data_IF_414827067923
#
_entry.id   IF_414827067923
#
_cell.length_a   1.000
_cell.length_b   1.000
_cell.length_c   1.000
_cell.angle_alpha   90.00
_cell.angle_beta   90.00
_cell.angle_gamma   90.00
#
_symmetry.space_group_name_H-M   'P 1'
#
loop_
_entity.id
_entity.type
_entity.pdbx_description
1 polymer ?
#
# COMPACT_ATOMS: atom_id res chain seq x y z
N UNK A 1 -8.69 -1.32 -29.38
CA UNK A 1 -7.11 -0.84 -29.52
C UNK A 1 -5.71 -1.92 -29.57
N UNK A 2 -5.22 -1.63 -30.67
CA UNK A 2 -4.61 -2.58 -31.14
C UNK A 2 -3.22 -2.89 -30.90
N UNK A 3 -2.36 -1.86 -29.87
CA UNK A 3 -1.19 -1.77 -28.88
C UNK A 3 -1.28 -3.25 -28.16
N UNK A 4 -2.67 -3.37 -27.76
CA UNK A 4 -2.98 -4.62 -26.81
C UNK A 4 -2.09 -6.33 -27.38
N UNK A 5 -1.95 -6.56 -28.87
CA UNK A 5 -1.88 -7.34 -29.53
C UNK A 5 -0.60 -7.61 -30.17
N UNK A 6 0.61 -6.68 -29.69
CA UNK A 6 1.45 -6.16 -30.18
C UNK A 6 2.56 -7.31 -28.62
N UNK A 7 3.46 -7.70 -28.99
CA UNK A 7 4.50 -8.15 -28.33
C UNK A 7 5.26 -6.89 -28.11
N UNK A 8 5.40 -5.80 -26.94
CA UNK A 8 5.82 -4.80 -26.84
C UNK A 8 6.15 -3.94 -25.53
N UNK A 9 5.46 -5.12 -24.67
CA UNK A 9 5.48 -4.76 -23.47
C UNK A 9 6.70 -5.86 -22.28
N UNK A 10 7.83 -5.27 -22.28
CA UNK A 10 8.99 -5.84 -21.87
C UNK A 10 8.39 -6.54 -20.32
N UNK A 11 8.60 -7.77 -20.33
CA UNK A 11 8.51 -8.62 -18.95
C UNK A 11 9.79 -9.56 -18.78
N UNK A 12 9.42 -9.67 -17.24
CA UNK A 12 10.39 -10.55 -16.82
C UNK A 12 10.45 -11.15 -15.31
N UNK A 13 10.80 -12.51 -15.13
CA UNK A 13 10.66 -12.88 -13.49
C UNK A 13 12.16 -13.26 -12.99
N UNK A 14 11.83 -12.26 -12.24
CA UNK A 14 12.96 -12.39 -11.20
C UNK A 14 14.10 -11.80 -11.82
N UNK A 15 15.70 -12.40 -11.91
CA UNK A 15 16.64 -12.17 -12.22
C UNK A 15 16.48 -12.86 -14.14
N UNK A 16 15.45 -13.26 -14.21
CA UNK A 16 15.55 -14.33 -15.72
C UNK A 16 15.53 -13.09 -17.25
N UNK A 17 16.18 -13.41 -18.06
CA UNK A 17 16.06 -12.91 -19.20
C UNK A 17 14.71 -11.93 -19.91
N UNK A 18 14.89 -10.84 -19.62
CA UNK A 18 13.48 -9.87 -20.34
C UNK A 18 13.09 -10.48 -21.53
N UNK A 19 12.34 -10.81 -21.52
CA UNK A 19 11.10 -10.91 -22.46
C UNK A 19 9.98 -9.98 -23.10
N UNK A 20 9.35 -10.15 -24.54
CA UNK A 20 8.41 -8.98 -24.91
C UNK A 20 7.09 -9.58 -25.10
N UNK A 21 6.13 -9.45 -24.41
CA UNK A 21 4.85 -10.16 -24.09
C UNK A 21 3.49 -9.16 -25.32
N UNK A 22 2.51 -9.64 -25.57
CA UNK A 22 1.29 -8.85 -25.54
C UNK A 22 0.69 -9.00 -24.16
N UNK A 23 -0.89 -8.11 -24.34
CA UNK A 23 -1.35 -8.07 -23.20
C UNK A 23 -2.86 -8.44 -23.51
N UNK A 24 -2.76 -9.35 -24.40
CA UNK A 24 -3.98 -10.43 -23.97
C UNK A 24 -4.63 -10.66 -22.93
N UNK A 25 -6.21 -11.39 -22.98
CA UNK A 25 -6.38 -11.44 -21.48
C UNK A 25 -5.71 -13.42 -20.87
N UNK A 26 -5.27 -13.76 -21.48
CA UNK A 26 -4.58 -14.79 -21.42
C UNK A 26 -2.99 -15.09 -20.96
N UNK A 27 -2.45 -13.54 -21.20
CA UNK A 27 -0.81 -13.05 -21.08
C UNK A 27 -0.50 -13.29 -19.65
N UNK A 28 -0.45 -13.99 -18.84
CA UNK A 28 0.00 -13.60 -17.15
C UNK A 28 1.17 -12.87 -17.07
N UNK A 29 1.11 -11.93 -17.24
CA UNK A 29 2.26 -11.10 -16.36
C UNK A 29 1.26 -9.46 -15.93
N UNK A 30 2.17 -8.84 -15.03
CA UNK A 30 1.60 -7.99 -13.86
C UNK A 30 1.92 -6.59 -14.15
N UNK A 31 1.90 -5.35 -13.64
CA UNK A 31 2.20 -4.94 -13.08
C UNK A 31 2.51 -4.35 -11.78
N UNK A 32 3.77 -4.38 -11.06
CA UNK A 32 3.91 -3.86 -10.10
C UNK A 32 4.17 -2.32 -9.50
N UNK A 33 3.11 -1.92 -8.91
CA UNK A 33 2.56 -0.46 -9.53
C UNK A 33 2.84 0.07 -7.57
N UNK A 34 3.34 -0.93 -6.74
CA UNK A 34 4.33 -0.76 -5.11
C UNK A 34 5.14 -1.25 -4.80
N UNK A 35 6.12 -0.94 -4.37
CA UNK A 35 7.87 -1.39 -3.92
C UNK A 35 7.87 -2.89 -3.12
N UNK A 36 6.43 -2.71 -2.26
CA UNK A 36 6.69 -3.84 -1.80
C UNK A 36 5.34 -5.00 -2.36
N UNK A 37 4.90 -5.00 -3.51
CA UNK A 37 4.29 -6.05 -3.94
C UNK A 37 5.35 -6.36 -5.30
N UNK A 38 6.09 -5.71 -5.73
CA UNK A 38 7.20 -5.85 -6.48
C UNK A 38 8.52 -6.50 -5.68
N UNK A 39 8.81 -6.45 -3.70
CA UNK A 39 9.78 -7.55 -3.28
C UNK A 39 8.83 -8.75 -3.18
N UNK A 40 7.56 -8.62 -2.90
CA UNK A 40 6.63 -9.91 -2.54
C UNK A 40 6.79 -10.75 -4.06
N UNK A 41 6.56 -10.30 -5.09
CA UNK A 41 6.37 -11.12 -6.41
C UNK A 41 7.09 -11.07 -7.14
N UNK A 42 8.55 -10.40 -7.33
CA UNK A 42 9.34 -10.44 -8.54
C UNK A 42 9.73 -11.75 -9.23
N UNK A 43 10.01 -12.75 -7.79
CA UNK A 43 10.57 -13.96 -8.43
C UNK A 43 9.75 -14.97 -8.67
N UNK A 44 8.24 -14.75 -8.62
CA UNK A 44 7.34 -15.91 -8.38
C UNK A 44 6.22 -15.38 -9.74
N UNK A 45 6.12 -14.40 -10.45
CA UNK A 45 5.63 -13.73 -11.63
C UNK A 45 6.59 -13.09 -12.52
N UNK A 46 5.53 -13.05 -13.55
CA UNK A 46 6.23 -12.31 -14.88
C UNK A 46 5.62 -10.80 -14.44
N UNK A 47 6.62 -9.63 -14.40
CA UNK A 47 6.25 -8.56 -14.25
C UNK A 47 6.49 -7.49 -15.70
N UNK A 48 5.69 -6.02 -15.36
CA UNK A 48 6.62 -5.22 -16.24
C UNK A 48 7.60 -4.93 -16.15
N UNK A 49 8.93 -5.02 -16.77
CA UNK A 49 10.35 -4.96 -16.34
C UNK A 49 10.43 -3.48 -16.25
N UNK A 50 9.77 -2.81 -15.64
CA UNK A 50 10.32 -1.18 -15.12
C UNK A 50 10.06 -1.33 -13.47
N UNK A 51 11.08 -0.51 -13.07
CA UNK A 51 10.90 0.11 -11.47
C UNK A 51 9.41 0.60 -11.30
N UNK A 52 9.61 0.82 -9.68
CA UNK A 52 8.00 1.66 -9.25
C UNK A 52 7.89 2.58 -9.42
N UNK A 53 9.07 3.12 -9.91
CA UNK A 53 9.20 5.12 -10.26
C UNK A 53 8.31 5.35 -11.28
N UNK A 54 8.94 4.20 -12.46
CA UNK A 54 8.70 4.54 -13.59
C UNK A 54 7.22 3.85 -13.74
N UNK A 55 7.31 2.63 -13.40
CA UNK A 55 5.12 2.34 -13.19
C UNK A 55 4.61 3.61 -12.93
N UNK A 56 4.70 4.23 -11.62
CA UNK A 56 4.40 5.26 -11.16
C UNK A 56 4.05 6.02 -12.27
N UNK A 57 4.76 6.69 -13.39
CA UNK A 57 4.77 7.92 -13.98
C UNK A 57 3.99 7.12 -15.42
N UNK A 58 3.98 5.78 -15.76
CA UNK A 58 2.80 5.43 -16.48
C UNK A 58 1.04 5.18 -16.18
N UNK A 59 0.97 5.35 -15.03
CA UNK A 59 -0.52 5.34 -14.82
C UNK A 59 -1.39 5.85 -15.91
N UNK A 60 -0.93 6.95 -16.56
CA UNK A 60 -2.04 7.26 -17.81
C UNK A 60 -1.53 6.60 -19.00
N UNK A 61 -0.67 6.32 -19.49
CA UNK A 61 -0.57 5.02 -20.38
C UNK A 61 -1.21 3.55 -20.29
N UNK A 62 -1.79 2.91 -18.64
CA UNK A 62 -1.81 2.26 -18.26
C UNK A 62 -3.45 2.16 -18.55
N UNK A 63 -4.10 3.93 -18.06
CA UNK A 63 -5.21 3.89 -18.16
C UNK A 63 -5.68 3.53 -19.66
N UNK A 64 -5.09 4.54 -20.71
CA UNK A 64 -5.46 4.59 -21.90
C UNK A 64 -5.49 3.02 -22.74
N UNK A 65 -4.99 2.26 -22.08
CA UNK A 65 -4.52 1.03 -22.74
C UNK A 65 -5.36 -0.12 -22.27
N UNK A 66 -6.38 0.52 -21.16
CA UNK A 66 -7.27 -0.59 -20.12
C UNK A 66 -6.63 -1.56 -19.61
N UNK A 67 -5.47 -1.58 -18.93
CA UNK A 67 -4.82 -2.30 -18.11
C UNK A 67 -4.64 -2.61 -16.97
N UNK A 68 -5.43 -1.68 -15.99
CA UNK A 68 -5.47 -1.31 -14.49
C UNK A 68 -6.02 -2.67 -13.89
N UNK A 69 -6.58 -3.77 -14.75
CA UNK A 69 -6.73 -5.13 -13.92
C UNK A 69 -5.66 -6.02 -13.82
N UNK A 70 -4.05 -5.15 -14.36
CA UNK A 70 -3.01 -6.25 -14.26
C UNK A 70 -1.71 -5.74 -13.38
N UNK A 71 -2.19 -4.47 -12.67
CA UNK A 71 -1.89 -3.78 -11.64
C UNK A 71 -2.00 -4.61 -10.01
N UNK A 72 -0.74 -4.86 -9.70
CA UNK A 72 -0.67 -6.12 -8.54
C UNK A 72 -1.64 -5.07 -7.45
N UNK A 73 -1.89 -4.23 -7.11
CA UNK A 73 -2.93 -3.24 -6.12
C UNK A 73 -3.99 -3.80 -6.46
N UNK A 74 -4.14 -4.21 -7.90
CA UNK A 74 -5.80 -4.84 -8.11
C UNK A 74 -6.09 -6.55 -8.32
N UNK A 75 -4.71 -6.64 -8.01
CA UNK A 75 -5.25 -8.62 -8.65
C UNK A 75 -4.93 -9.32 -8.11
N UNK A 76 -3.89 -8.82 -6.84
CA UNK A 76 -3.47 -9.29 -5.75
C UNK A 76 -4.31 -8.89 -4.07
N UNK A 77 -4.52 -9.59 -3.39
CA UNK A 77 -5.27 -9.72 -2.31
C UNK A 77 -4.60 -10.58 -1.37
N UNK A 78 -4.30 -9.52 -0.26
CA UNK A 78 -3.70 -10.15 1.14
C UNK A 78 -5.04 -10.50 1.73
N UNK A 79 -4.97 -11.27 2.69
CA UNK A 79 -5.31 -11.49 3.79
C UNK A 79 -4.32 -12.45 4.96
N UNK A 80 -5.11 -11.96 6.29
CA UNK A 80 -4.54 -12.57 7.33
C UNK A 80 -5.11 -14.19 7.54
N UNK A 81 -3.93 -15.36 7.89
CA UNK A 81 -4.55 -16.38 8.06
C UNK A 81 -5.44 -16.28 9.02
N UNK A 82 -6.43 -17.57 8.92
CA UNK A 82 -7.49 -17.60 9.90
C UNK A 82 -6.92 -18.12 11.15
N UNK A 83 -7.77 -17.55 12.08
CA UNK A 83 -7.15 -18.28 13.17
C UNK A 83 -6.30 -17.48 14.57
N UNK A 84 -5.82 -16.57 14.02
CA UNK A 84 -4.51 -15.49 14.44
C UNK A 84 -5.08 -15.58 15.80
N UNK A 85 -4.80 -15.65 17.52
CA UNK A 85 -5.05 -15.12 18.44
C UNK A 85 -4.58 -13.46 18.46
N UNK A 86 -5.36 -12.88 19.33
CA UNK A 86 -5.09 -11.50 18.95
C UNK A 86 -5.58 -10.40 20.11
N UNK A 87 -5.33 -9.63 20.76
CA UNK A 87 -5.66 -8.45 21.45
C UNK A 87 -5.89 -7.22 20.79
N UNK A 88 -7.13 -7.02 20.71
CA UNK A 88 -7.23 -5.43 20.51
C UNK A 88 -6.89 -4.01 20.98
N UNK A 89 -5.56 -3.20 20.36
CA UNK A 89 -5.00 -2.26 20.82
C UNK A 89 -5.92 -1.11 20.86
N UNK A 90 -6.86 -0.57 21.69
CA UNK A 90 -7.36 1.01 21.86
C UNK A 90 -6.73 2.04 21.57
N UNK A 91 -5.67 1.84 22.49
CA UNK A 91 -4.32 2.71 22.19
C UNK A 91 -3.42 3.14 20.95
N UNK A 92 -3.52 2.06 20.58
CA UNK A 92 -3.11 2.22 19.20
C UNK A 92 -4.07 3.08 17.65
N UNK A 93 -5.61 2.27 18.20
CA UNK A 93 -6.50 3.00 17.95
C UNK A 93 -6.87 4.31 17.96
N UNK A 94 -6.36 5.43 18.95
CA UNK A 94 -6.71 6.42 19.27
C UNK A 94 -5.79 7.31 18.73
N UNK A 95 -4.44 6.62 18.77
CA UNK A 95 -3.08 6.83 17.68
C UNK A 95 -3.69 7.92 16.42
N UNK A 96 -4.03 6.49 15.91
CA UNK A 96 -4.36 6.73 14.81
C UNK A 96 -5.24 7.82 14.26
N UNK A 97 -6.43 7.74 15.06
CA UNK A 97 -7.90 9.08 15.19
C UNK A 97 -7.13 10.21 15.45
N UNK A 98 -6.28 10.14 16.62
CA UNK A 98 -5.40 11.34 16.73
C UNK A 98 -4.99 12.17 15.69
N UNK A 99 -4.16 11.56 14.67
CA UNK A 99 -4.18 11.83 13.77
C UNK A 99 -4.88 11.90 12.15
N UNK A 100 -6.44 11.99 12.25
CA UNK A 100 -7.15 11.22 11.56
C UNK A 100 -6.64 13.16 10.88
N UNK A 101 -7.06 14.24 11.04
CA UNK A 101 -6.69 15.29 10.52
C UNK A 101 -5.61 15.70 9.67
N UNK A 102 -4.41 15.33 10.32
CA UNK A 102 -3.30 15.36 9.37
C UNK A 102 -3.28 14.41 8.03
N UNK A 103 -3.79 13.46 8.55
CA UNK A 103 -3.73 12.17 7.35
C UNK A 103 -5.23 12.94 6.15
N UNK A 104 -5.84 13.70 7.04
CA UNK A 104 -7.22 14.08 5.52
C UNK A 104 -6.33 15.43 4.72
N UNK A 105 -5.53 15.84 5.80
CA UNK A 105 -5.01 17.49 5.11
C UNK A 105 -3.66 16.78 4.16
N UNK A 106 -3.16 15.60 4.08
CA UNK A 106 -2.31 15.24 3.24
C UNK A 106 -3.11 14.62 2.01
N UNK A 107 -4.29 13.71 2.04
CA UNK A 107 -5.07 13.34 1.25
C UNK A 107 -5.24 14.68 0.39
N UNK A 108 -6.15 15.56 0.89
CA UNK A 108 -7.01 16.60 0.06
C UNK A 108 -5.93 17.83 -0.51
N UNK A 109 -4.85 17.66 0.12
CA UNK A 109 -3.58 18.67 -0.51
C UNK A 109 -3.21 18.03 -1.43
N UNK A 110 -2.77 17.19 -1.41
CA UNK A 110 -1.80 16.39 -2.59
C UNK A 110 -2.48 14.56 -3.26
N UNK A 111 -3.58 14.02 -2.90
CA UNK A 111 -4.36 13.26 -3.54
C UNK A 111 -5.79 13.05 -4.09
N UNK A 112 -6.55 12.55 -4.23
CA UNK A 112 -8.21 12.70 -4.67
C UNK A 112 -8.82 12.96 -3.70
N UNK A 113 -10.06 13.04 -3.24
CA UNK A 113 -10.95 13.79 -2.40
C UNK A 113 -11.13 12.71 -1.14
N UNK A 114 -11.01 13.22 -0.01
CA UNK A 114 -10.57 12.30 1.17
C UNK A 114 -12.10 12.00 1.22
N UNK A 115 -12.06 10.26 1.63
CA UNK A 115 -13.47 9.76 2.24
C UNK A 115 -13.32 10.20 3.63
N UNK A 116 -14.53 10.27 4.41
CA UNK A 116 -14.55 10.72 6.02
C UNK A 116 -13.19 9.93 6.79
N UNK A 117 -12.19 10.28 6.47
CA UNK A 117 -11.17 9.53 6.92
C UNK A 117 -11.29 9.41 8.49
N UNK A 118 -11.32 10.51 9.32
CA UNK A 118 -12.43 10.27 10.86
C UNK A 118 -13.35 9.63 10.88
N UNK A 119 -14.17 8.93 10.15
CA UNK A 119 -14.95 8.35 10.11
C UNK A 119 -14.27 6.66 10.26
N UNK A 120 -13.48 6.50 8.85
CA UNK A 120 -12.80 5.66 8.89
C UNK A 120 -11.64 4.88 9.78
N UNK A 121 -11.08 5.75 10.04
CA UNK A 121 -10.11 5.31 11.37
C UNK A 121 -10.97 4.92 12.56
N UNK A 122 -12.27 5.85 13.00
CA UNK A 122 -13.13 5.08 13.84
C UNK A 122 -13.25 3.96 14.15
N UNK A 123 -13.72 3.56 12.66
CA UNK A 123 -14.11 2.25 12.49
C UNK A 123 -13.03 0.89 12.69
N UNK A 124 -11.94 1.62 12.61
CA UNK A 124 -10.87 0.88 12.55
C UNK A 124 -10.66 -0.20 13.84
N UNK A 125 -10.72 -1.33 13.73
CA UNK A 125 -10.18 -2.06 14.78
C UNK A 125 -8.39 -2.72 15.13
N UNK A 126 -7.85 -2.43 15.85
CA UNK A 126 -6.21 -2.74 15.72
C UNK A 126 -6.14 -3.67 16.57
N UNK A 127 -5.47 -5.34 16.15
CA UNK A 127 -5.41 -6.39 16.77
C UNK A 127 -3.96 -6.27 16.78
N UNK A 128 -3.10 -6.65 17.77
CA UNK A 128 -1.90 -7.40 17.93
C UNK A 128 -1.95 -8.76 18.02
N UNK A 129 -1.03 -9.39 17.48
CA UNK A 129 -0.92 -10.71 17.48
C UNK A 129 0.83 -11.12 17.43
N UNK A 130 0.87 -12.39 17.45
CA UNK A 130 2.70 -12.50 17.81
C UNK A 130 3.27 -12.46 16.52
N UNK A 131 2.52 -13.04 15.62
CA UNK A 131 3.09 -13.16 14.25
C UNK A 131 1.95 -12.67 13.22
N UNK A 132 2.30 -12.11 12.21
CA UNK A 132 1.00 -11.50 10.78
C UNK A 132 1.34 -12.33 10.03
N UNK A 133 1.11 -13.57 10.05
CA UNK A 133 0.75 -14.75 8.80
C UNK A 133 -0.08 -14.04 7.91
N UNK A 134 0.15 -14.01 6.55
CA UNK A 134 -1.28 -13.77 5.22
C UNK A 134 -0.79 -14.74 4.50
N UNK A 135 -1.94 -15.22 3.78
CA UNK A 135 -1.89 -15.35 2.38
C UNK A 135 -2.23 -14.42 1.66
N UNK A 136 -1.19 -14.46 0.73
CA UNK A 136 -1.75 -13.82 -1.00
C UNK A 136 -2.76 -14.53 -2.36
N UNK A 137 -3.36 -14.05 -2.36
CA UNK A 137 -4.25 -14.65 -3.90
C UNK A 137 -4.41 -13.76 -5.11
N UNK A 138 -3.78 -14.35 -5.97
CA UNK A 138 -3.46 -13.65 -6.67
C UNK A 138 -4.55 -13.81 -8.34
N UNK A 139 -5.46 -12.83 -9.06
CA UNK A 139 -6.40 -12.94 -9.64
C UNK A 139 -5.66 -12.62 -11.46
N UNK A 140 -5.78 -13.58 -11.88
CA UNK A 140 -5.17 -13.66 -13.70
C UNK A 140 -6.28 -12.30 -14.08
N UNK A 141 -5.57 -11.59 -15.37
CA UNK A 141 -6.72 -10.49 -16.03
C UNK A 141 -7.77 -11.58 -16.76
N UNK A 142 -7.49 -12.91 -17.05
CA UNK A 142 -8.69 -13.95 -16.90
C UNK A 142 -9.70 -14.28 -16.20
N UNK A 143 -9.15 -13.43 -14.60
CA UNK A 143 -10.33 -14.32 -13.45
C UNK A 143 -9.74 -15.26 -12.86
N UNK A 144 -8.66 -16.25 -13.30
CA UNK A 144 -8.53 -17.66 -12.87
C UNK A 144 -7.65 -16.87 -11.27
N UNK A 145 -7.77 -18.11 -10.62
CA UNK A 145 -6.61 -17.78 -9.41
C UNK A 145 -5.13 -18.40 -9.60
N UNK A 146 -4.38 -17.79 -9.85
CA UNK A 146 -3.13 -17.75 -10.35
C UNK A 146 -2.48 -19.22 -8.70
N UNK A 147 -2.13 -17.73 -7.90
CA UNK A 147 -0.96 -18.63 -7.45
C UNK A 147 -1.70 -18.08 -5.48
N UNK A 148 -1.06 -19.37 -5.17
CA UNK A 148 -1.48 -18.95 -3.19
C UNK A 148 -0.27 -18.43 -2.53
N UNK A 149 0.20 -17.50 -1.95
CA UNK A 149 1.63 -17.59 -1.39
C UNK A 149 1.68 -17.00 0.09
N UNK A 150 2.30 -17.84 0.96
CA UNK A 150 2.03 -17.64 2.69
C UNK A 150 3.37 -16.96 2.47
N UNK A 151 3.03 -15.84 3.29
CA UNK A 151 4.27 -14.89 3.85
C UNK A 151 4.20 -14.30 5.52
N UNK A 152 5.25 -12.91 5.86
CA UNK A 152 5.43 -12.60 7.22
C UNK A 152 5.28 -11.22 6.82
N UNK A 153 4.28 -10.32 7.24
CA UNK A 153 4.51 -9.24 7.43
C UNK A 153 4.78 -8.55 8.65
N UNK A 154 5.07 -7.38 8.70
CA UNK A 154 5.22 -6.52 10.31
C UNK A 154 3.94 -6.01 11.02
N UNK A 155 3.18 -5.39 9.68
CA UNK A 155 1.73 -5.10 9.74
C UNK A 155 0.75 -5.45 8.42
N UNK A 156 -0.25 -5.39 8.38
CA UNK A 156 -1.68 -5.44 7.65
C UNK A 156 -2.44 -5.00 7.75
N UNK A 157 -3.65 -4.07 6.83
CA UNK A 157 -4.34 -3.51 6.86
C UNK A 157 -5.34 -4.56 5.60
N UNK A 158 -6.55 -4.71 6.60
CA UNK A 158 -7.57 -5.68 5.44
C UNK A 158 -8.95 -4.80 5.72
N UNK A 159 -9.43 -4.77 4.78
CA UNK A 159 -11.23 -4.34 4.61
C UNK A 159 -11.97 -5.45 4.78
N UNK A 160 -12.67 -6.18 5.47
CA UNK A 160 -13.61 -7.34 5.40
C UNK A 160 -14.89 -7.02 6.29
N UNK A 161 -15.84 -7.24 5.52
CA UNK A 161 -17.20 -6.87 5.46
C UNK A 161 -17.91 -5.67 6.07
N UNK A 162 -17.37 -4.75 5.44
CA UNK A 162 -17.86 -2.98 5.98
C UNK A 162 -16.71 -2.62 7.12
N UNK A 163 -15.62 -3.34 7.95
CA UNK A 163 -14.89 -3.30 9.03
C UNK A 163 -13.29 -3.09 8.52
N UNK A 164 -12.70 -1.83 8.29
CA UNK A 164 -11.49 -2.00 8.44
C UNK A 164 -10.64 -2.78 9.68
N UNK A 165 -9.77 -3.64 9.51
CA UNK A 165 -8.59 -4.28 10.71
C UNK A 165 -7.38 -4.63 10.38
N UNK A 166 -6.67 -3.58 11.34
CA UNK A 166 -5.00 -3.75 11.23
C UNK A 166 -4.46 -4.75 12.09
N UNK A 167 -3.97 -5.42 11.56
CA UNK A 167 -2.75 -6.49 12.36
C UNK A 167 -1.32 -5.82 12.53
N UNK A 168 -1.14 -6.27 13.83
CA UNK A 168 0.07 -5.89 13.83
C UNK A 168 1.34 -6.83 15.05
N UNK A 169 2.10 -6.77 15.01
CA UNK A 169 2.85 -7.92 16.40
C UNK A 169 2.56 -7.07 17.32
N UNK A 170 2.67 -8.07 18.68
CA UNK A 170 2.70 -7.38 19.81
C UNK A 170 3.95 -7.00 19.67
N UNK A 171 4.84 -7.24 19.50
CA UNK A 171 6.36 -6.71 19.82
C UNK A 171 6.46 -4.86 18.99
N UNK A 172 5.50 -5.11 18.10
CA UNK A 172 6.12 -3.95 17.27
C UNK A 172 4.86 -2.55 17.34
N UNK A 173 3.15 -3.13 18.06
CA UNK A 173 2.30 -2.89 18.62
C UNK A 173 2.27 -1.49 19.99
N UNK A 174 3.67 -0.83 20.17
CA UNK A 174 3.41 0.25 20.15
C UNK A 174 3.48 1.63 19.75
N UNK A 175 2.20 2.00 20.30
CA UNK A 175 1.81 3.43 19.67
C UNK A 175 2.71 4.29 19.55
N UNK A 176 4.16 4.67 20.48
CA UNK A 176 5.51 5.69 20.33
C UNK A 176 6.04 4.90 18.40
N UNK A 177 6.16 3.99 17.95
CA UNK A 177 6.56 2.98 16.71
C UNK A 177 5.95 2.79 15.69
N UNK A 178 5.24 3.97 15.08
CA UNK A 178 4.50 3.41 13.79
C UNK A 178 5.25 2.85 12.62
N UNK A 179 5.11 1.43 12.06
CA UNK A 179 5.76 0.90 11.69
C UNK A 179 5.54 1.62 9.87
N UNK A 180 6.47 1.33 9.28
CA UNK A 180 6.17 2.44 7.51
C UNK A 180 5.46 1.71 6.72
N UNK A 181 5.36 0.33 7.06
CA UNK A 181 4.28 -0.66 6.30
C UNK A 181 3.07 0.08 6.40
N UNK A 182 2.46 0.22 7.69
CA UNK A 182 1.00 0.94 8.01
C UNK A 182 0.69 2.11 7.33
N UNK A 183 1.98 2.81 7.35
CA UNK A 183 2.39 3.92 6.45
C UNK A 183 1.81 3.73 5.21
N UNK A 184 1.93 2.99 4.28
CA UNK A 184 2.17 2.89 2.92
C UNK A 184 0.97 2.21 2.87
N UNK A 185 0.17 1.49 3.36
CA UNK A 185 -1.16 0.87 3.51
C UNK A 185 -2.10 1.89 3.86
N UNK A 186 -2.12 2.99 5.13
CA UNK A 186 -2.83 3.75 5.69
C UNK A 186 -2.43 5.04 3.91
N UNK A 187 -1.68 5.09 3.21
CA UNK A 187 -1.67 6.17 1.99
C UNK A 187 -2.57 5.74 1.06
N UNK A 188 -2.33 4.20 0.86
CA UNK A 188 -3.07 3.99 0.06
C UNK A 188 -5.21 3.46 0.24
N UNK A 189 -5.01 3.09 1.63
CA UNK A 189 -6.54 3.36 1.99
C UNK A 189 -7.09 4.93 2.04
N UNK A 190 -6.44 5.93 2.53
CA UNK A 190 -6.49 7.27 2.43
C UNK A 190 -6.37 8.07 1.46
N UNK A 191 -6.18 7.38 0.27
CA UNK A 191 -5.56 8.57 -0.76
C UNK A 191 -4.69 9.16 -0.81
N UNK A 192 -3.50 9.22 0.05
CA UNK A 192 -2.78 9.77 -0.11
C UNK A 192 -1.88 9.10 -1.15
N UNK A 193 -0.70 9.99 -2.15
CA UNK A 193 -0.31 9.68 -3.03
C UNK A 193 1.09 9.35 -2.58
N UNK A 194 2.02 7.76 -2.67
CA UNK A 194 2.74 7.35 -2.61
C UNK A 194 3.95 7.95 -2.21
N UNK A 195 4.32 9.23 -3.09
CA UNK A 195 5.70 9.69 -2.59
C UNK A 195 5.38 10.68 -1.69
N UNK A 196 4.42 10.65 -0.76
CA UNK A 196 3.98 11.50 0.51
C UNK A 196 4.03 10.66 1.60
N UNK A 197 4.21 9.16 1.63
CA UNK A 197 4.37 7.93 2.15
C UNK A 197 5.36 8.21 3.83
N UNK A 198 6.41 9.08 2.65
CA UNK A 198 7.23 9.60 4.55
C UNK A 198 7.00 10.20 5.32
N UNK A 199 6.13 11.30 4.69
CA UNK A 199 5.56 12.54 5.65
C UNK A 199 4.44 12.26 5.88
N UNK A 200 3.53 11.00 5.70
CA UNK A 200 2.24 10.41 6.38
C UNK A 200 2.94 9.83 7.60
N UNK A 201 4.27 9.05 7.51
CA UNK A 201 4.65 8.34 8.45
C UNK A 201 5.04 9.13 9.71
N UNK A 202 6.20 10.03 9.31
CA UNK A 202 6.13 11.45 10.06
C UNK A 202 5.22 11.96 10.91
N UNK A 203 3.95 12.33 9.80
CA UNK A 203 2.60 12.38 10.74
C UNK A 203 2.42 11.84 12.04
N UNK A 204 2.46 10.24 11.69
CA UNK A 204 2.26 9.33 12.54
C UNK A 204 3.18 9.60 14.05
N UNK A 205 3.89 9.50 14.00
CA UNK A 205 5.38 9.34 14.94
C UNK A 205 5.79 10.85 15.71
N UNK A 206 4.96 11.85 14.64
CA UNK A 206 5.09 13.89 15.47
C UNK A 206 3.91 13.64 16.28
N UNK A 207 4.38 13.78 18.10
CA UNK A 207 3.61 13.75 18.68
C UNK A 207 2.98 15.51 18.65
N UNK A 208 3.81 16.33 18.04
CA UNK A 208 3.78 17.71 17.80
C UNK A 208 3.17 18.16 16.71
N UNK A 209 2.00 18.28 16.77
CA UNK A 209 1.15 19.05 15.61
C UNK A 209 1.28 20.26 14.99
N UNK A 210 2.20 21.36 15.89
CA UNK A 210 2.36 22.01 15.12
C UNK A 210 3.91 22.35 14.50
N UNK A 211 5.06 21.29 14.89
CA UNK A 211 5.64 20.94 13.63
C UNK A 211 4.92 20.29 12.14
N UNK A 212 4.21 19.83 12.50
CA UNK A 212 3.40 19.15 11.33
C UNK A 212 2.88 20.19 10.52
N UNK A 213 1.88 20.57 11.22
CA UNK A 213 1.28 22.01 10.83
C UNK A 213 2.44 23.20 9.70
N UNK A 214 3.32 23.43 10.47
CA UNK A 214 3.95 24.22 9.93
C UNK A 214 5.28 23.94 8.79
N UNK A 215 5.08 22.34 8.81
CA UNK A 215 5.42 21.55 7.65
C UNK A 215 4.70 21.29 6.87
N UNK A 216 3.36 21.14 6.62
CA UNK A 216 2.40 21.01 5.61
C UNK A 216 2.04 22.78 5.14
N UNK A 217 2.01 23.25 6.07
CA UNK A 217 1.13 24.74 5.60
C UNK A 217 2.54 25.84 4.49
N UNK A 218 3.56 24.84 4.28
CA UNK A 218 5.11 26.21 4.05
C UNK A 218 5.89 25.17 2.81
N UNK A 219 5.14 24.25 2.40
CA UNK A 219 6.07 23.87 1.08
C UNK A 219 7.05 22.76 1.38
N UNK A 220 7.01 22.36 2.46
CA UNK A 220 7.97 20.99 2.20
C UNK A 220 9.85 21.31 2.94
N UNK A 221 9.82 22.56 3.76
CA UNK A 221 11.40 22.75 3.99
C UNK A 221 11.46 22.06 5.94
N UNK A 222 11.29 21.19 6.26
CA UNK A 222 11.58 20.78 7.97
C UNK A 222 12.80 21.72 8.17
N UNK A 223 13.06 22.97 8.93
CA UNK A 223 13.83 23.92 9.04
C UNK A 223 14.33 22.77 10.80
N UNK A 224 15.35 22.19 10.36
CA UNK A 224 15.95 21.16 11.98
C UNK A 224 16.32 22.77 12.60
N UNK A 225 15.44 22.92 13.92
CA UNK A 225 15.54 24.01 15.06
C UNK A 225 16.56 23.08 15.56
N UNK A 226 17.80 23.44 15.91
CA UNK A 226 18.86 22.80 16.94
C UNK A 226 18.59 22.90 18.13
N UNK A 227 18.71 22.08 18.37
CA UNK A 227 18.39 21.55 20.42
C UNK A 227 19.86 22.58 20.71
N UNK A 228 18.80 23.27 21.91
CA UNK A 228 20.06 23.92 23.53
C UNK A 228 18.92 22.95 24.27
#
# INVERSE_FOLDING_TARGET
MVLRTFHIFPTRRGEAQLRLQACEQHDDWFIADQPHLFETFHRHLNMLAFDAEDTARMVRFFDALHINDRLLSTAAICRPRPGLAFTVREDYKSLLLSRAESISRLARDYGSQPPEISRLLGDIEVRSVDEVHVEWTIRSPSQETIEHYADRRLALIVKEKNRTQVYIRHRDADARNVQFEISEQLAHLCGVPLKYTSLLWAALLLNNVEILDNALDRGGTLRATNCE
#
